data_IF_974057356054
#
_entry.id   IF_974057356054
#
_cell.length_a   1.000
_cell.length_b   1.000
_cell.length_c   1.000
_cell.angle_alpha   90.00
_cell.angle_beta   90.00
_cell.angle_gamma   90.00
#
_symmetry.space_group_name_H-M   'P 1'
#
loop_
_entity.id
_entity.type
_entity.pdbx_description
1 polymer ?
#
# COMPACT_ATOMS: atom_id res chain seq x y z
N UNK A 1 20.35 -11.23 4.78
CA UNK A 1 21.36 -12.08 3.68
C UNK A 1 20.21 -12.81 3.26
N UNK A 2 18.97 -13.12 3.81
CA UNK A 2 17.34 -14.05 3.45
C UNK A 2 16.68 -13.14 2.87
N UNK A 3 16.51 -11.63 3.40
CA UNK A 3 15.11 -10.99 2.81
C UNK A 3 15.43 -10.40 1.35
N UNK A 4 16.93 -10.01 1.11
CA UNK A 4 17.27 -9.60 -0.47
C UNK A 4 16.53 -10.81 -0.99
N UNK A 5 17.07 -12.06 -0.64
CA UNK A 5 16.55 -12.89 -1.62
C UNK A 5 15.26 -13.13 -1.96
N UNK A 6 14.41 -13.13 -1.34
CA UNK A 6 12.92 -12.81 -1.07
C UNK A 6 12.54 -12.20 -2.24
N UNK A 7 12.72 -10.49 -1.98
CA UNK A 7 13.04 -9.41 -2.54
C UNK A 7 12.95 -9.74 -4.45
N UNK A 8 13.89 -10.16 -4.56
CA UNK A 8 14.69 -10.74 -5.84
C UNK A 8 13.83 -11.75 -6.49
N UNK A 9 13.29 -12.33 -5.66
CA UNK A 9 12.21 -13.38 -6.49
C UNK A 9 10.90 -12.63 -6.55
N UNK A 10 10.24 -12.34 -5.80
CA UNK A 10 9.18 -11.50 -6.23
C UNK A 10 9.31 -10.63 -7.55
N UNK A 11 10.09 -9.93 -7.39
CA UNK A 11 10.54 -9.22 -8.62
C UNK A 11 10.77 -9.83 -10.33
N UNK A 12 11.42 -11.03 -9.70
CA UNK A 12 11.32 -11.67 -11.68
C UNK A 12 9.80 -12.54 -11.66
N UNK A 13 9.08 -12.83 -10.44
CA UNK A 13 7.65 -13.65 -10.90
C UNK A 13 7.10 -12.51 -11.05
N UNK A 14 6.89 -10.90 -11.03
CA UNK A 14 6.82 -9.74 -11.46
C UNK A 14 7.11 -9.64 -13.14
N UNK A 15 7.89 -9.94 -12.96
CA UNK A 15 8.42 -9.54 -14.66
C UNK A 15 7.75 -10.88 -15.46
N UNK A 16 7.53 -12.10 -14.83
CA UNK A 16 7.54 -13.25 -15.69
C UNK A 16 5.45 -12.88 -15.75
N UNK A 17 5.15 -12.13 -14.81
CA UNK A 17 3.69 -12.00 -15.24
C UNK A 17 3.50 -10.98 -16.17
N UNK A 18 4.28 -10.16 -16.21
CA UNK A 18 4.12 -8.72 -17.59
C UNK A 18 4.89 -9.46 -19.12
N UNK A 19 5.58 -10.67 -18.67
CA UNK A 19 5.79 -11.13 -19.95
C UNK A 19 4.51 -12.40 -20.89
N UNK A 20 4.04 -13.02 -19.86
CA UNK A 20 2.81 -13.92 -19.86
C UNK A 20 1.86 -12.86 -20.52
N UNK A 21 1.47 -11.55 -19.85
CA UNK A 21 0.86 -10.54 -20.38
C UNK A 21 0.94 -9.79 -21.81
N UNK A 22 1.98 -9.55 -21.86
CA UNK A 22 2.39 -9.37 -23.04
C UNK A 22 2.18 -10.59 -24.10
N UNK A 23 2.54 -11.70 -23.81
CA UNK A 23 2.41 -12.79 -24.65
C UNK A 23 1.00 -12.68 -25.59
N UNK A 24 -0.15 -12.70 -24.18
CA UNK A 24 -1.42 -12.63 -24.76
C UNK A 24 -1.95 -11.82 -25.59
N UNK A 25 -1.29 -10.73 -24.90
CA UNK A 25 -1.65 -9.31 -25.90
C UNK A 25 -1.18 -9.62 -27.35
N UNK A 26 -0.23 -10.12 -27.44
CA UNK A 26 0.42 -10.15 -28.74
C UNK A 26 -0.22 -11.50 -29.64
N UNK A 27 -0.67 -12.54 -28.90
CA UNK A 27 -1.58 -13.56 -29.52
C UNK A 27 -3.19 -12.61 -30.00
N UNK A 28 -3.54 -12.06 -28.87
CA UNK A 28 -4.98 -10.90 -29.29
C UNK A 28 -4.47 -10.25 -30.42
N UNK A 29 -3.66 -9.36 -30.60
CA UNK A 29 -3.30 -8.51 -32.09
C UNK A 29 -3.09 -9.26 -33.09
N UNK A 30 -2.80 -10.58 -33.41
CA UNK A 30 -2.43 -11.14 -34.74
C UNK A 30 -4.40 -11.75 -34.87
N UNK A 31 -5.00 -12.51 -33.85
CA UNK A 31 -6.34 -12.82 -33.59
C UNK A 31 -7.14 -12.47 -34.38
N UNK A 32 -7.13 -11.32 -34.42
CA UNK A 32 -8.20 -9.97 -34.68
C UNK A 32 -8.16 -10.09 -36.41
N UNK A 33 -7.33 -10.15 -36.64
CA UNK A 33 -7.11 -9.89 -38.81
C UNK A 33 -7.83 -11.60 -38.52
N UNK A 34 -8.06 -12.91 -38.24
CA UNK A 34 -8.82 -13.28 -38.54
C UNK A 34 -10.09 -13.55 -38.20
N UNK A 35 -11.31 -13.58 -39.38
CA UNK A 35 -13.02 -13.56 -39.62
C UNK A 35 -13.38 -14.38 -38.64
N UNK A 36 -12.90 -15.89 -38.66
CA UNK A 36 -13.08 -16.88 -37.60
C UNK A 36 -13.11 -16.49 -36.46
N UNK A 37 -12.10 -15.55 -35.77
CA UNK A 37 -11.85 -15.75 -34.55
C UNK A 37 -12.20 -14.34 -33.66
N UNK A 38 -13.00 -14.43 -32.10
CA UNK A 38 -13.39 -13.61 -31.74
C UNK A 38 -12.42 -12.81 -30.52
N UNK A 39 -11.93 -11.78 -30.21
CA UNK A 39 -10.79 -12.15 -29.68
C UNK A 39 -11.61 -11.16 -27.37
N UNK A 40 -13.22 -11.37 -28.02
CA UNK A 40 -13.87 -10.48 -26.89
C UNK A 40 -13.93 -11.92 -25.51
N UNK A 41 -13.48 -13.40 -26.45
CA UNK A 41 -13.30 -14.27 -25.39
C UNK A 41 -12.03 -14.06 -24.86
N UNK A 42 -11.26 -13.28 -25.10
CA UNK A 42 -9.88 -13.21 -24.05
C UNK A 42 -9.44 -12.08 -23.11
N UNK A 43 -10.67 -11.20 -22.88
CA UNK A 43 -10.20 -9.89 -22.37
C UNK A 43 -10.63 -9.99 -20.71
N UNK A 44 -11.22 -11.39 -20.42
CA UNK A 44 -11.48 -11.71 -19.01
C UNK A 44 -10.08 -12.48 -18.52
N UNK A 45 -9.06 -13.01 -19.44
CA UNK A 45 -7.69 -13.54 -19.33
C UNK A 45 -7.39 -12.62 -19.03
N UNK A 46 -7.20 -11.64 -19.80
CA UNK A 46 -6.31 -10.09 -19.90
C UNK A 46 -6.26 -9.62 -18.32
N UNK A 47 -7.39 -9.62 -18.39
CA UNK A 47 -8.11 -8.78 -16.76
C UNK A 47 -7.14 -9.37 -15.90
N UNK A 48 -7.69 -10.50 -15.72
CA UNK A 48 -7.05 -11.53 -14.79
C UNK A 48 -5.15 -11.26 -14.49
N UNK A 49 -4.74 -11.06 -15.93
CA UNK A 49 -3.07 -11.45 -15.66
C UNK A 49 -3.06 -9.88 -15.44
N UNK A 50 -3.63 -8.66 -15.66
CA UNK A 50 -2.86 -7.53 -15.33
C UNK A 50 -3.33 -7.36 -13.26
N UNK A 51 -4.46 -8.03 -12.86
CA UNK A 51 -4.72 -7.49 -11.55
C UNK A 51 -3.53 -8.70 -10.88
N UNK A 52 -3.00 -9.89 -11.90
CA UNK A 52 -2.18 -10.20 -11.03
C UNK A 52 -0.87 -9.73 -10.97
N UNK A 53 -0.32 -8.78 -12.34
CA UNK A 53 0.89 -7.98 -12.20
C UNK A 53 1.03 -7.21 -11.30
N UNK A 54 -0.38 -6.46 -11.12
CA UNK A 54 -1.07 -5.22 -9.77
C UNK A 54 -0.16 -5.96 -8.62
N UNK A 55 -1.31 -6.90 -8.14
CA UNK A 55 -1.11 -7.76 -6.72
C UNK A 55 0.63 -8.21 -6.55
N UNK A 56 1.66 -8.89 -7.30
CA UNK A 56 3.01 -9.17 -7.59
C UNK A 56 3.72 -7.68 -7.26
N UNK A 57 3.20 -6.92 -8.09
CA UNK A 57 4.25 -5.74 -7.58
C UNK A 57 3.87 -4.65 -6.66
N UNK A 58 2.78 -4.76 -6.47
CA UNK A 58 2.72 -4.40 -4.83
C UNK A 58 3.28 -5.15 -3.78
N UNK A 59 2.94 -6.48 -3.93
CA UNK A 59 4.11 -7.70 -2.70
C UNK A 59 5.43 -7.21 -2.63
N UNK A 60 5.59 -6.64 -3.85
CA UNK A 60 7.62 -6.55 -4.42
C UNK A 60 7.69 -5.08 -3.95
N UNK A 61 7.23 -4.34 -3.85
CA UNK A 61 7.36 -3.04 -3.50
C UNK A 61 7.34 -2.33 -2.36
N UNK A 62 6.12 -3.09 -1.30
CA UNK A 62 6.06 -3.83 0.43
C UNK A 62 7.03 -4.35 0.66
N UNK A 63 7.44 -5.56 0.14
CA UNK A 63 8.71 -6.32 0.63
C UNK A 63 10.58 -5.21 0.60
N UNK A 64 10.13 -4.79 -0.40
CA UNK A 64 11.59 -4.62 -0.88
C UNK A 64 11.58 -3.14 0.45
N UNK A 65 10.58 -2.20 0.27
CA UNK A 65 10.44 -0.88 0.66
C UNK A 65 10.80 -1.17 2.51
N UNK A 66 9.82 -2.38 3.26
CA UNK A 66 9.89 -2.53 4.37
C UNK A 66 10.35 -3.38 4.94
N UNK A 67 11.00 -4.24 4.35
CA UNK A 67 12.00 -5.12 5.00
C UNK A 67 13.44 -4.97 6.12
N UNK A 68 13.88 -4.27 5.34
CA UNK A 68 14.70 -3.50 6.04
C UNK A 68 14.65 -2.91 7.46
N UNK A 69 13.15 -2.50 7.77
CA UNK A 69 12.46 -1.56 8.51
C UNK A 69 11.40 -2.14 9.60
N UNK A 70 11.02 -3.26 9.38
CA UNK A 70 10.18 -4.04 10.12
C UNK A 70 10.06 -5.09 9.48
N UNK A 71 9.94 -6.66 10.20
CA UNK A 71 9.57 -7.68 10.32
C UNK A 71 8.40 -8.20 10.18
N UNK A 72 7.45 -7.02 10.46
CA UNK A 72 6.05 -7.59 10.59
C UNK A 72 5.47 -6.86 9.43
N UNK A 73 5.62 -7.32 8.02
CA UNK A 73 5.41 -6.53 6.81
C UNK A 73 4.40 -7.36 6.80
N UNK A 74 4.43 -8.36 7.28
CA UNK A 74 3.15 -9.19 6.82
C UNK A 74 1.71 -9.15 7.61
N UNK A 75 2.16 -8.97 8.71
CA UNK A 75 0.84 -8.58 9.74
C UNK A 75 0.27 -6.95 9.22
N UNK A 76 1.04 -6.12 8.95
CA UNK A 76 0.81 -4.78 8.17
C UNK A 76 -0.17 -5.08 6.83
N UNK A 77 0.35 -5.93 6.22
CA UNK A 77 -0.61 -6.47 4.68
C UNK A 77 -1.65 -6.99 5.06
N UNK A 78 -1.72 -8.06 6.45
CA UNK A 78 -3.04 -8.65 6.54
C UNK A 78 -4.24 -7.48 7.19
N UNK A 79 -3.79 -6.93 7.88
CA UNK A 79 -4.57 -5.96 8.77
C UNK A 79 -5.13 -4.82 7.63
N UNK A 80 -4.24 -4.37 6.54
CA UNK A 80 -4.79 -3.85 5.26
C UNK A 80 -5.88 -4.23 4.56
N UNK A 81 -5.40 -5.64 4.17
CA UNK A 81 -6.68 -6.58 3.22
C UNK A 81 -7.83 -6.40 4.25
N UNK A 82 -8.03 -6.88 5.37
CA UNK A 82 -9.09 -6.98 5.89
C UNK A 82 -9.78 -5.33 6.35
N UNK A 83 -8.98 -4.32 6.45
CA UNK A 83 -9.42 -2.89 6.60
C UNK A 83 -10.09 -2.65 5.18
N UNK A 84 -9.36 -2.43 4.13
CA UNK A 84 -10.03 -2.58 3.00
C UNK A 84 -11.22 -3.21 2.43
N UNK A 85 -11.34 -4.20 2.66
CA UNK A 85 -12.38 -5.42 2.39
C UNK A 85 -14.00 -4.74 3.20
N UNK A 86 -13.65 -4.28 4.52
CA UNK A 86 -14.40 -3.48 5.45
C UNK A 86 -14.36 -1.83 4.92
N UNK A 87 -13.92 -1.46 4.09
CA UNK A 87 -13.87 0.28 3.83
C UNK A 87 -13.98 0.97 5.21
N UNK A 88 -12.50 0.18 5.54
CA UNK A 88 -12.57 1.01 7.46
C UNK A 88 -10.92 1.82 6.89
N UNK A 89 -11.23 3.29 7.37
CA UNK A 89 -10.32 4.45 6.74
C UNK A 89 -8.96 4.05 7.43
N UNK A 90 -7.95 3.85 7.30
CA UNK A 90 -6.50 3.85 7.86
C UNK A 90 -5.27 4.85 6.98
N UNK A 91 -4.69 5.04 8.30
CA UNK A 91 -3.34 5.59 8.03
C UNK A 91 -2.11 4.99 8.61
N UNK A 92 -1.17 4.20 8.16
CA UNK A 92 0.13 3.40 8.67
C UNK A 92 1.26 4.05 8.55
N UNK A 93 2.00 4.79 9.15
CA UNK A 93 3.37 5.19 9.15
C UNK A 93 4.27 4.17 9.21
N UNK A 94 5.05 4.17 8.48
CA UNK A 94 6.23 2.74 9.15
C UNK A 94 7.86 3.70 9.04
N UNK A 95 8.28 4.09 10.06
CA UNK A 95 9.51 4.83 10.54
C UNK A 95 10.63 3.93 8.89
N UNK A 96 11.50 4.61 8.85
CA UNK A 96 12.58 4.22 8.18
C UNK A 96 13.92 4.86 8.36
N UNK A 97 14.51 5.20 7.61
CA UNK A 97 16.08 5.85 8.34
C UNK A 97 15.76 7.04 9.06
N UNK A 98 14.99 7.68 8.99
CA UNK A 98 14.39 8.90 9.18
C UNK A 98 14.01 9.36 10.35
N UNK A 99 13.73 9.33 11.60
CA UNK A 99 13.27 9.73 13.05
C UNK A 99 12.27 10.53 12.55
N UNK A 100 10.83 10.33 13.18
CA UNK A 100 9.58 11.18 12.33
C UNK A 100 9.37 12.18 13.70
N UNK A 101 9.82 12.11 15.07
CA UNK A 101 9.55 12.72 16.01
C UNK A 101 9.10 14.31 15.70
N UNK A 102 9.92 14.96 14.87
CA UNK A 102 9.82 16.45 14.89
C UNK A 102 8.80 16.66 13.42
N UNK A 103 7.99 15.46 13.23
CA UNK A 103 6.80 15.64 12.02
C UNK A 103 5.69 15.00 12.21
N UNK A 104 5.76 14.06 13.84
CA UNK A 104 4.61 14.04 14.10
C UNK A 104 3.89 14.61 15.42
N UNK A 105 2.71 14.99 15.30
CA UNK A 105 2.23 15.33 16.61
C UNK A 105 2.04 14.36 17.31
N UNK A 106 2.19 13.66 18.62
CA UNK A 106 1.72 12.39 18.53
C UNK A 106 0.26 12.56 19.45
N UNK A 107 -0.71 11.11 19.17
CA UNK A 107 -1.75 11.48 20.12
C UNK A 107 -1.63 10.66 21.18
N UNK A 108 -2.37 9.11 21.49
CA UNK A 108 -1.91 8.53 22.08
C UNK A 108 -0.82 7.28 22.43
N UNK A 109 -0.03 7.45 23.37
CA UNK A 109 1.16 6.75 23.05
C UNK A 109 0.99 4.86 23.38
N UNK A 110 0.73 4.10 22.77
CA UNK A 110 1.07 2.77 23.14
C UNK A 110 2.02 1.61 23.40
N UNK A 111 3.25 2.10 22.47
CA UNK A 111 4.39 1.11 22.70
C UNK A 111 4.10 -0.29 22.61
N UNK A 112 3.11 -0.56 22.27
CA UNK A 112 2.48 -2.18 21.72
C UNK A 112 3.21 -3.11 20.62
N UNK A 113 3.15 -4.30 21.20
CA UNK A 113 3.71 -5.17 20.00
C UNK A 113 2.72 -5.23 18.57
N UNK A 114 3.15 -5.06 17.34
CA UNK A 114 2.54 -5.44 16.19
C UNK A 114 2.05 -6.32 16.06
N UNK A 115 0.39 -6.41 15.80
CA UNK A 115 -0.08 -7.71 15.26
C UNK A 115 -1.60 -6.62 14.51
N UNK A 116 -1.68 -7.68 13.15
CA UNK A 116 -3.08 -7.40 12.69
C UNK A 116 -4.15 -7.04 13.52
N UNK A 117 -4.35 -7.96 14.20
CA UNK A 117 -5.82 -7.40 15.20
C UNK A 117 -5.82 -6.40 16.34
N UNK A 118 -4.55 -5.95 16.57
CA UNK A 118 -4.36 -4.46 17.19
C UNK A 118 -4.61 -2.94 16.18
N UNK A 119 -3.75 -3.64 14.80
CA UNK A 119 -4.11 -2.46 13.92
C UNK A 119 -5.68 -2.12 13.19
N UNK A 120 -6.35 -3.07 13.24
CA UNK A 120 -7.72 -3.60 13.26
C UNK A 120 -8.68 -2.91 13.52
N UNK A 121 -8.24 -2.76 15.13
CA UNK A 121 -8.57 -2.48 16.34
C UNK A 121 -8.62 -1.35 16.51
N UNK A 122 -7.68 -0.39 16.42
CA UNK A 122 -7.20 1.08 16.18
C UNK A 122 -8.46 1.90 15.32
N UNK A 123 -8.16 0.82 14.21
CA UNK A 123 -8.75 1.83 12.50
C UNK A 123 -10.49 1.38 12.56
N UNK A 124 -11.54 0.78 14.27
CA UNK A 124 -12.43 0.72 13.99
C UNK A 124 -13.33 1.60 13.96
N UNK A 125 -13.99 2.02 13.15
CA UNK A 125 -14.61 3.03 12.89
C UNK A 125 -15.81 3.70 14.67
N UNK A 126 -15.50 4.63 14.79
CA UNK A 126 -15.83 5.71 16.07
C UNK A 126 -15.63 5.15 17.42
N UNK A 127 -14.08 4.52 17.27
CA UNK A 127 -13.45 4.50 18.64
C UNK A 127 -12.50 5.61 18.96
N UNK A 128 -12.18 5.87 20.06
CA UNK A 128 -11.14 6.73 20.14
C UNK A 128 -9.72 7.05 19.44
N UNK A 129 -9.55 5.88 18.89
CA UNK A 129 -7.97 5.37 18.45
C UNK A 129 -8.01 5.94 16.64
N UNK A 130 -8.97 5.76 16.21
CA UNK A 130 -9.24 5.37 14.79
C UNK A 130 -8.95 6.53 13.80
N UNK A 131 -9.29 8.15 14.11
CA UNK A 131 -9.13 9.17 13.87
C UNK A 131 -7.35 9.93 13.97
N UNK A 132 -6.75 10.22 12.75
CA UNK A 132 -5.41 9.94 12.99
C UNK A 132 -4.57 8.54 12.28
N UNK A 133 -3.15 9.11 12.63
CA UNK A 133 -2.59 7.89 12.05
C UNK A 133 -1.71 7.21 13.09
N UNK A 134 -1.44 5.84 12.83
CA UNK A 134 -0.70 5.06 13.53
C UNK A 134 1.31 5.22 13.25
N UNK A 135 1.91 5.34 13.88
CA UNK A 135 3.21 5.21 13.81
C UNK A 135 3.72 3.58 14.21
N UNK A 136 4.38 3.05 13.07
CA UNK A 136 5.01 1.71 13.51
C UNK A 136 6.46 2.08 13.46
N UNK A 137 7.25 1.25 14.55
CA UNK A 137 8.68 1.41 14.50
C UNK A 137 9.28 0.14 15.00
N UNK A 138 9.84 -0.27 13.93
CA UNK A 138 10.31 -1.79 13.52
C UNK A 138 9.05 -3.02 13.71
N UNK A 139 8.81 -3.42 15.00
CA UNK A 139 7.79 -4.80 15.27
C UNK A 139 6.56 -4.04 16.63
N UNK A 140 6.63 -2.72 16.31
CA UNK A 140 5.73 -2.03 17.63
C UNK A 140 5.04 -0.95 16.81
N UNK A 141 3.52 -0.92 17.23
CA UNK A 141 3.23 0.38 17.03
C UNK A 141 3.86 1.30 18.35
N UNK A 142 3.83 2.27 18.02
CA UNK A 142 4.49 3.19 18.81
C UNK A 142 3.32 4.28 19.79
N UNK A 143 2.66 4.78 18.91
CA UNK A 143 1.70 5.44 18.81
C UNK A 143 0.32 5.41 17.51
N UNK A 144 -0.63 5.85 18.08
CA UNK A 144 -2.00 6.21 17.17
C UNK A 144 -3.02 7.35 17.25
N UNK A 145 -3.90 7.44 16.60
CA UNK A 145 -4.62 8.89 16.26
C UNK A 145 -2.87 10.27 16.45
N UNK A 146 -2.59 10.25 15.73
CA UNK A 146 -1.77 10.80 15.31
C UNK A 146 -1.55 11.95 14.07
N UNK A 147 -1.38 13.27 14.24
CA UNK A 147 -1.79 14.61 13.53
C UNK A 147 -0.23 14.31 12.49
N UNK A 148 -0.37 14.05 11.28
CA UNK A 148 0.42 14.82 9.89
C UNK A 148 0.57 15.69 9.12
N UNK A 149 1.34 16.40 9.09
CA UNK A 149 1.22 17.55 8.34
C UNK A 149 0.69 17.04 6.79
N UNK A 150 -0.24 17.90 6.49
CA UNK A 150 -0.68 17.61 4.90
C UNK A 150 -0.09 18.13 3.72
N UNK A 151 -0.17 17.78 2.47
CA UNK A 151 0.78 17.94 1.48
C UNK A 151 -0.10 19.82 1.35
N UNK A 152 0.67 20.26 0.90
CA UNK A 152 0.31 21.83 -0.14
C UNK A 152 0.23 21.84 -1.43
N UNK A 153 0.69 20.75 -2.55
CA UNK A 153 1.00 20.37 -3.57
C UNK A 153 -0.59 20.73 -4.26
N UNK A 154 -0.42 21.17 -5.09
CA UNK A 154 -2.15 21.45 -5.97
C UNK A 154 -1.48 20.37 -7.65
N UNK A 155 -0.87 19.56 -7.47
CA UNK A 155 -1.05 18.26 -8.48
C UNK A 155 -1.53 17.26 -8.05
N UNK A 156 -1.82 17.04 -6.72
CA UNK A 156 -2.15 16.44 -6.59
C UNK A 156 -3.93 15.87 -6.55
N UNK A 157 -4.13 15.04 -6.73
CA UNK A 157 -5.69 15.03 -6.93
C UNK A 157 -6.67 15.41 -6.49
N UNK A 158 -7.15 16.46 -7.25
CA UNK A 158 -8.25 17.59 -6.01
C UNK A 158 -9.53 16.46 -5.38
N UNK A 159 -9.87 15.17 -5.58
CA UNK A 159 -10.82 14.12 -4.71
C UNK A 159 -10.12 13.59 -3.72
N UNK A 160 -8.47 13.80 -3.28
CA UNK A 160 -7.86 13.24 -2.18
C UNK A 160 -8.70 13.84 -0.38
N UNK A 161 -9.06 12.67 0.29
CA UNK A 161 -9.28 13.08 1.30
C UNK A 161 -7.93 13.90 2.31
N UNK A 162 -8.26 14.19 3.71
CA UNK A 162 -7.16 14.71 4.40
C UNK A 162 -6.14 13.61 4.60
N UNK A 163 -6.78 11.65 4.67
CA UNK A 163 -5.67 10.61 4.99
C UNK A 163 -4.80 10.19 3.98
N UNK A 164 -5.05 10.76 2.77
CA UNK A 164 -4.63 10.59 1.46
C UNK A 164 -3.43 12.22 1.71
N UNK A 165 -3.73 13.07 1.93
CA UNK A 165 -2.93 14.22 1.98
C UNK A 165 -1.82 14.17 2.93
N UNK A 166 -2.55 13.88 4.43
CA UNK A 166 -1.26 13.54 5.61
C UNK A 166 -0.46 12.16 5.34
N UNK A 167 -0.74 11.32 4.30
CA UNK A 167 0.10 10.23 3.91
C UNK A 167 1.65 10.83 2.81
N UNK A 168 0.54 11.56 2.31
CA UNK A 168 1.80 12.67 1.00
C UNK A 168 2.53 13.78 1.52
N UNK A 169 1.95 14.67 2.43
CA UNK A 169 2.64 15.21 3.38
C UNK A 169 3.31 14.90 4.38
N UNK A 170 3.47 14.00 4.64
CA UNK A 170 4.75 13.44 5.75
C UNK A 170 6.08 12.78 5.21
N UNK A 171 5.82 11.87 3.40
CA UNK A 171 6.61 11.73 2.86
C UNK A 171 7.24 12.68 1.73
N UNK A 172 6.78 13.63 1.90
CA UNK A 172 7.36 15.03 1.46
C UNK A 172 8.59 15.45 2.42
N UNK A 173 8.23 15.30 3.32
CA UNK A 173 9.62 15.48 4.85
C UNK A 173 10.16 14.79 5.01
N UNK A 174 9.75 13.54 4.71
CA UNK A 174 11.08 12.13 5.03
C UNK A 174 11.09 10.63 4.61
N UNK A 175 11.87 9.65 4.64
CA UNK A 175 11.84 9.14 4.57
C UNK A 175 11.20 8.14 4.79
N UNK A 176 9.77 8.38 5.50
CA UNK A 176 8.62 7.32 5.90
C UNK A 176 7.83 6.71 4.60
N UNK A 177 7.51 5.19 4.74
CA UNK A 177 6.58 4.91 3.85
C UNK A 177 4.86 5.20 4.33
N UNK A 178 4.00 5.60 4.07
CA UNK A 178 3.01 6.11 4.74
C UNK A 178 1.44 5.07 4.16
N UNK A 179 1.18 3.91 4.54
CA UNK A 179 0.25 3.24 4.39
C UNK A 179 -1.29 3.94 4.29
N UNK A 180 -2.54 3.85 2.91
CA UNK A 180 -3.56 4.30 3.57
C UNK A 180 -4.80 3.17 2.63
N UNK A 181 -5.83 3.49 3.39
CA UNK A 181 -7.12 2.68 3.25
C UNK A 181 -7.94 3.82 2.96
N UNK A 182 -8.67 3.94 2.13
CA UNK A 182 -9.95 4.84 1.62
C UNK A 182 -11.05 4.38 2.61
N UNK A 183 -11.67 5.02 3.38
CA UNK A 183 -12.92 4.94 4.04
C UNK A 183 -14.65 4.88 3.02
N UNK A 184 -13.99 5.57 1.99
CA UNK A 184 -14.97 5.38 0.80
C UNK A 184 -14.96 4.63 0.01
N UNK A 185 -13.96 3.83 -0.70
CA UNK A 185 -14.25 3.00 -1.25
C UNK A 185 -13.34 1.82 -1.16
N UNK A 186 -12.46 1.47 0.46
CA UNK A 186 -11.42 0.71 0.67
C UNK A 186 -10.39 0.81 -0.35
N UNK A 187 -10.00 1.53 -1.24
CA UNK A 187 -9.14 1.37 -2.33
C UNK A 187 -7.83 1.41 -0.87
N UNK A 188 -6.51 0.81 -1.53
CA UNK A 188 -5.21 0.84 -0.66
C UNK A 188 -4.41 1.66 -1.44
N UNK A 189 -3.53 2.29 -0.98
CA UNK A 189 -2.09 3.30 -1.19
C UNK A 189 -1.47 3.11 -0.30
N UNK A 190 -0.10 3.05 -0.82
CA UNK A 190 1.32 4.44 -0.01
C UNK A 190 1.65 5.15 -0.61
N UNK A 191 1.96 6.37 0.17
CA UNK A 191 2.71 7.65 -0.54
C UNK A 191 4.42 7.27 0.19
N UNK A 192 5.39 7.77 -0.50
CA UNK A 192 6.61 7.74 -0.81
C UNK A 192 6.93 9.02 -1.37
N UNK A 193 8.16 9.81 -0.87
CA UNK A 193 8.63 11.24 -1.54
C UNK A 193 7.76 11.82 -2.05
N UNK A 194 6.83 12.11 -1.79
CA UNK A 194 5.76 12.85 -1.92
C UNK A 194 4.66 12.20 -3.24
N UNK A 195 5.21 11.14 -3.62
CA UNK A 195 3.72 10.17 -4.59
C UNK A 195 3.25 9.41 -4.19
N UNK A 196 2.15 9.52 -4.63
CA UNK A 196 0.95 8.13 -4.22
C UNK A 196 0.88 7.39 -4.94
N UNK A 197 1.16 6.17 -4.23
CA UNK A 197 0.83 4.79 -5.45
C UNK A 197 -0.58 3.63 -4.73
N UNK A 198 -1.28 3.43 -5.71
CA UNK A 198 -2.43 2.19 -5.77
C UNK A 198 -1.77 1.06 -5.65
N UNK A 199 -1.83 0.37 -4.67
CA UNK A 199 -1.78 -0.71 -4.22
C UNK A 199 -3.08 -2.08 -4.41
N UNK A 200 -2.90 -2.88 -4.82
CA UNK A 200 -3.60 -4.28 -4.35
C UNK A 200 -3.03 -5.54 -3.50
N UNK A 201 -3.47 -5.70 -2.66
CA UNK A 201 -2.88 -6.62 -1.25
C UNK A 201 -3.94 -7.70 -0.92
#
# INVERSE_FOLDING_TARGET
MHEWGLSEELKIQTKQMIEIAEKELSIMRNAIDKENECILCKMEDIHHMLANVQTLAATYYIQAYLSPYTESSSFITTAIQHLSARKHGALIVVERNETLEAFIQTGTTLNAHLTAPLLESIFYPGNPLHDGAVLVKNNHIVSAANILPLTKSTEVDPELGTRHRAAIGLSEKSDALILVVSEETGRTSFALNGVLYTISL
#
